data_IF_748916285463
#
_entry.id   IF_748916285463
#
_cell.length_a   1.000
_cell.length_b   1.000
_cell.length_c   1.000
_cell.angle_alpha   90.00
_cell.angle_beta   90.00
_cell.angle_gamma   90.00
#
_symmetry.space_group_name_H-M   'P 1'
#
loop_
_entity.id
_entity.type
_entity.pdbx_description
1 polymer ?
#
# COMPACT_ATOMS: atom_id res chain seq x y z
N UNK A 1 -0.88 22.83 -0.53
CA UNK A 1 -0.55 21.80 0.40
C UNK A 1 0.18 20.47 -0.93
N UNK A 2 1.51 20.21 -0.37
CA UNK A 2 1.54 18.81 -1.49
C UNK A 2 1.14 17.32 -0.71
N UNK A 3 1.03 16.43 -2.05
CA UNK A 3 0.23 15.08 -1.76
C UNK A 3 1.08 14.48 -1.07
N UNK A 4 1.12 14.18 0.20
CA UNK A 4 1.57 13.23 0.77
C UNK A 4 1.75 11.85 0.43
N UNK A 5 2.65 11.30 0.02
CA UNK A 5 2.60 9.73 0.22
C UNK A 5 2.53 8.92 1.90
N UNK A 6 1.94 7.50 2.01
CA UNK A 6 2.61 7.13 2.91
C UNK A 6 2.75 5.35 2.73
N UNK A 7 3.55 5.30 2.86
CA UNK A 7 4.24 3.82 2.70
C UNK A 7 3.62 2.72 4.07
N UNK A 8 3.13 1.73 3.56
CA UNK A 8 2.29 0.85 5.06
C UNK A 8 3.02 -0.34 4.38
N UNK A 9 4.09 -0.66 5.25
CA UNK A 9 4.33 -2.24 5.35
C UNK A 9 3.81 -3.48 5.52
N UNK A 10 3.26 -4.73 5.19
CA UNK A 10 2.62 -5.21 5.63
C UNK A 10 1.34 -4.95 5.20
N UNK A 11 0.65 -4.17 4.19
CA UNK A 11 -0.33 -3.56 3.94
C UNK A 11 -1.64 -4.49 2.93
N UNK A 12 -1.07 -5.81 2.64
CA UNK A 12 -2.34 -6.69 2.45
C UNK A 12 -2.81 -7.49 3.49
N UNK A 13 -1.53 -7.51 4.83
CA UNK A 13 -2.10 -7.92 5.86
C UNK A 13 -3.54 -7.57 7.11
N UNK A 14 -3.62 -7.97 8.11
CA UNK A 14 -5.32 -8.25 8.32
C UNK A 14 -5.07 -6.10 8.98
N UNK A 15 -4.10 -5.80 9.95
CA UNK A 15 -3.76 -4.64 10.62
C UNK A 15 -3.67 -3.57 9.44
N UNK A 16 -3.10 -3.79 8.14
CA UNK A 16 -2.18 -2.99 7.34
C UNK A 16 -3.02 -2.75 6.31
N UNK A 17 -4.45 -3.68 5.97
CA UNK A 17 -5.56 -3.36 4.84
C UNK A 17 -6.40 -2.38 5.44
N UNK A 18 -6.33 -2.51 6.55
CA UNK A 18 -7.27 -1.73 7.05
C UNK A 18 -7.56 -0.23 7.40
N UNK A 19 -5.85 -0.57 8.02
CA UNK A 19 -4.93 0.98 7.87
C UNK A 19 -4.69 1.82 7.06
N UNK A 20 -4.87 0.92 5.64
CA UNK A 20 -4.99 1.63 4.27
C UNK A 20 -5.82 2.15 3.52
N UNK A 21 -7.32 1.57 3.90
CA UNK A 21 -8.79 2.03 3.55
C UNK A 21 -8.87 3.36 4.50
N UNK A 22 -8.34 3.62 5.77
CA UNK A 22 -8.25 4.48 6.54
C UNK A 22 -7.79 5.88 5.91
N UNK A 23 -6.39 5.73 5.32
CA UNK A 23 -5.38 6.43 4.88
C UNK A 23 -5.70 7.15 3.52
N UNK A 24 -6.45 6.23 2.48
CA UNK A 24 -6.89 6.35 1.19
C UNK A 24 -8.09 7.56 1.86
N UNK A 25 -9.09 7.03 2.27
CA UNK A 25 -10.65 7.99 2.72
C UNK A 25 -10.11 9.20 3.54
N UNK A 26 -8.92 9.64 4.12
CA UNK A 26 -8.45 10.46 4.71
C UNK A 26 -7.38 11.62 3.34
N UNK A 27 -7.52 10.71 2.26
CA UNK A 27 -6.80 11.67 0.92
C UNK A 27 -5.88 11.33 0.63
N UNK A 28 -5.05 10.63 1.53
CA UNK A 28 -3.87 10.40 1.05
C UNK A 28 -3.22 9.50 0.09
N UNK A 29 -1.99 9.33 -0.46
CA UNK A 29 -0.88 8.21 -1.55
C UNK A 29 -1.12 7.09 -0.65
N UNK A 30 -1.39 5.99 -0.88
CA UNK A 30 -0.55 4.75 -0.23
C UNK A 30 0.11 3.84 -1.11
N UNK A 31 1.03 3.88 -0.50
CA UNK A 31 1.85 2.94 -1.38
C UNK A 31 2.15 1.54 -0.21
N UNK A 32 1.77 0.56 -0.87
CA UNK A 32 1.92 -0.94 -0.03
C UNK A 32 3.19 -1.74 -0.17
N UNK A 33 3.90 -2.11 1.04
CA UNK A 33 4.81 -3.25 0.65
C UNK A 33 4.62 -4.27 1.05
N UNK A 34 4.33 -5.57 0.30
CA UNK A 34 4.39 -7.18 0.95
C UNK A 34 4.74 -7.95 0.41
N UNK A 35 4.88 -9.05 1.41
CA UNK A 35 5.68 -10.29 1.01
C UNK A 35 4.76 -11.28 0.78
N UNK A 36 3.52 -11.32 0.90
CA UNK A 36 2.69 -12.25 0.84
C UNK A 36 2.99 -13.67 2.21
N UNK A 37 3.46 -13.70 2.70
CA UNK A 37 4.04 -14.82 3.82
C UNK A 37 2.81 -14.60 4.93
N UNK A 38 2.23 -14.14 5.10
CA UNK A 38 0.71 -14.69 6.14
C UNK A 38 -0.05 -13.10 5.58
N UNK A 39 -0.41 -12.68 4.48
CA UNK A 39 -1.31 -12.07 3.80
C UNK A 39 -1.63 -12.21 2.53
N UNK A 40 -2.83 -12.11 1.43
CA UNK A 40 -3.67 -12.61 0.82
C UNK A 40 -3.39 -11.45 0.17
N UNK A 41 -3.39 -11.25 -1.84
CA UNK A 41 -3.39 -10.43 -2.83
C UNK A 41 -4.89 -9.64 -2.69
N UNK A 42 -5.89 -10.48 -2.20
CA UNK A 42 -7.55 -10.35 -2.58
C UNK A 42 -7.86 -9.25 -1.41
N UNK A 43 -6.60 -8.75 -0.46
CA UNK A 43 -6.96 -7.68 0.64
C UNK A 43 -6.84 -6.55 -0.29
N UNK A 44 -5.46 -6.16 -0.95
CA UNK A 44 -5.79 -5.03 -1.73
C UNK A 44 -6.71 -4.77 -2.73
N UNK A 45 -7.08 -5.86 -3.33
CA UNK A 45 -8.53 -5.99 -4.28
C UNK A 45 -9.83 -5.46 -3.60
N UNK A 46 -9.91 -5.89 -2.37
CA UNK A 46 -10.89 -5.44 -1.28
C UNK A 46 -10.87 -4.27 -0.80
N UNK A 47 -9.85 -3.34 -0.70
CA UNK A 47 -9.28 -2.04 -0.55
C UNK A 47 -10.21 -1.41 -1.41
N UNK A 48 -9.43 -1.63 -2.79
CA UNK A 48 -9.92 -0.73 -3.54
C UNK A 48 -11.61 -0.93 -4.24
N UNK A 49 -11.85 -1.92 -3.87
CA UNK A 49 -13.19 -2.00 -4.01
C UNK A 49 -14.10 -1.25 -3.08
N UNK A 50 -13.50 -1.25 -1.77
CA UNK A 50 -14.35 -0.42 -0.42
C UNK A 50 -13.89 0.97 -0.62
N UNK A 51 -12.92 1.69 -1.13
CA UNK A 51 -12.54 3.27 -1.29
C UNK A 51 -13.10 3.63 -2.17
N UNK A 52 -13.78 2.79 -3.39
CA UNK A 52 -14.08 3.02 -4.67
C UNK A 52 -12.85 3.89 -6.11
N UNK A 53 -13.16 3.82 -6.94
CA UNK A 53 -12.35 4.21 -7.77
C UNK A 53 -11.87 5.15 -7.69
N UNK A 54 -12.05 6.30 -7.56
CA UNK A 54 -11.09 7.37 -7.42
C UNK A 54 -10.22 7.54 -6.41
N UNK A 55 -10.38 6.68 -5.28
CA UNK A 55 -9.28 6.70 -3.95
C UNK A 55 -8.27 5.71 -4.70
N UNK A 56 -9.32 4.40 -4.90
CA UNK A 56 -8.16 3.27 -5.68
C UNK A 56 -7.34 3.92 -6.81
N UNK A 57 -7.68 4.55 -7.19
CA UNK A 57 -6.12 5.10 -8.25
C UNK A 57 -4.74 6.17 -7.16
N UNK A 58 -4.83 6.08 -5.54
CA UNK A 58 -4.12 6.62 -5.32
C UNK A 58 -3.31 5.17 -4.20
N UNK A 59 -3.71 4.28 -4.39
CA UNK A 59 -3.15 3.15 -4.03
C UNK A 59 -2.07 2.01 -4.72
N UNK A 60 -0.77 2.34 -4.93
CA UNK A 60 0.41 1.60 -5.33
C UNK A 60 0.51 0.04 -4.47
N UNK A 61 0.61 -0.98 -4.99
CA UNK A 61 0.92 -2.04 -4.25
C UNK A 61 2.04 -2.67 -5.21
N UNK A 62 3.46 -3.11 -3.94
CA UNK A 62 4.33 -3.68 -4.35
C UNK A 62 4.89 -5.01 -3.53
N UNK A 63 5.13 -6.03 -4.51
CA UNK A 63 5.14 -7.14 -3.89
C UNK A 63 6.73 -7.21 -3.51
N UNK A 64 7.04 -7.53 -2.61
CA UNK A 64 8.54 -7.63 -2.33
C UNK A 64 8.59 -7.63 -0.08
N UNK A 65 10.30 -7.89 0.06
CA UNK A 65 10.25 -8.42 1.38
C UNK A 65 11.46 -7.14 1.79
N UNK A 66 10.70 -6.85 3.39
CA UNK A 66 11.52 -5.67 3.99
C UNK A 66 13.06 -6.12 4.65
N UNK A 67 13.10 -7.35 4.51
CA UNK A 67 14.61 -8.01 4.49
C UNK A 67 15.00 -8.04 3.42
N UNK A 68 14.77 -7.93 2.13
CA UNK A 68 15.98 -7.79 0.71
C UNK A 68 16.26 -6.49 0.59
N UNK A 69 17.16 -5.54 0.45
CA UNK A 69 17.94 -4.14 0.35
C UNK A 69 17.65 -3.72 -1.18
N UNK A 70 17.48 -4.84 -2.10
CA UNK A 70 17.25 -4.46 -3.42
C UNK A 70 15.50 -4.16 -3.47
N UNK A 71 14.71 -4.60 -2.68
CA UNK A 71 13.25 -4.40 -2.63
C UNK A 71 12.70 -3.02 -2.46
N UNK A 72 13.48 -2.54 -1.23
CA UNK A 72 13.19 -1.24 -0.50
C UNK A 72 14.10 -0.38 -1.76
N UNK A 73 15.36 -0.74 -1.77
CA UNK A 73 15.90 0.06 -2.80
C UNK A 73 15.77 1.00 -4.32
N UNK A 74 14.46 -0.36 -4.53
CA UNK A 74 13.39 -0.80 -5.68
C UNK A 74 12.27 0.39 -5.66
N UNK A 75 11.81 0.17 -4.35
CA UNK A 75 10.48 1.09 -3.84
C UNK A 75 11.09 2.36 -3.98
N UNK A 76 11.74 2.79 -2.75
CA UNK A 76 12.04 4.16 -2.70
C UNK A 76 13.07 4.87 -3.41
N UNK A 77 13.58 4.39 -4.95
CA UNK A 77 13.63 4.79 -6.08
C UNK A 77 12.60 5.55 -6.70
N UNK A 78 11.29 5.00 -6.60
CA UNK A 78 10.03 5.41 -7.33
C UNK A 78 9.20 6.63 -6.93
N UNK A 79 9.53 7.09 -5.56
CA UNK A 79 9.23 7.65 -4.89
C UNK A 79 10.24 8.89 -4.66
N UNK A 80 9.88 10.17 -5.34
CA UNK A 80 11.00 11.27 -5.31
C UNK A 80 10.23 12.67 -4.29
#
# INVERSE_FOLDING_TARGET
MAEQTILVTGGAGFIGSHTVVQLLLEGFRVSIIDNLDNSVPEAVDRVRELVGPELSEKLEFNLGDLRNKDDLEKLFSKTK
#
